data_IF_376007737494
#
_entry.id   IF_376007737494
#
_cell.length_a   1.000
_cell.length_b   1.000
_cell.length_c   1.000
_cell.angle_alpha   90.00
_cell.angle_beta   90.00
_cell.angle_gamma   90.00
#
_symmetry.space_group_name_H-M   'P 1'
#
loop_
_entity.id
_entity.type
_entity.pdbx_description
1 polymer ?
#
# COMPACT_ATOMS: atom_id res chain seq x y z
N UNK A 1 -8.03 19.07 12.31
CA UNK A 1 -7.68 18.15 12.79
C UNK A 1 -7.15 16.84 12.33
N UNK A 2 -6.24 16.58 12.11
CA UNK A 2 -6.02 15.59 11.66
C UNK A 2 -6.08 14.29 12.24
N UNK A 3 -6.20 12.82 11.30
CA UNK A 3 -6.84 11.63 11.89
C UNK A 3 -6.09 10.70 10.83
N UNK A 4 -5.37 9.85 11.59
CA UNK A 4 -4.57 8.67 10.86
C UNK A 4 -5.10 7.39 11.59
N UNK A 5 -5.51 6.82 10.09
CA UNK A 5 -5.79 5.59 9.99
C UNK A 5 -4.74 4.48 9.82
N UNK A 6 -4.58 3.64 11.17
CA UNK A 6 -3.83 2.44 11.13
C UNK A 6 -4.25 1.19 11.38
N UNK A 7 -3.08 -0.04 11.29
CA UNK A 7 -3.65 -1.52 11.31
C UNK A 7 -2.31 -2.17 12.50
N UNK A 8 -3.33 -3.26 13.31
CA UNK A 8 -2.25 -3.41 14.20
C UNK A 8 -1.48 -4.26 13.87
N UNK A 9 -1.54 -4.74 12.63
CA UNK A 9 -0.15 -5.92 12.10
C UNK A 9 0.51 -4.93 11.67
N UNK A 10 0.12 -3.47 11.01
CA UNK A 10 1.47 -3.03 10.07
C UNK A 10 2.21 -2.08 10.56
N UNK A 11 3.34 -2.37 10.39
CA UNK A 11 4.73 -1.91 10.44
C UNK A 11 4.96 -0.21 10.45
N UNK A 12 4.66 0.13 9.58
CA UNK A 12 4.86 1.51 8.75
C UNK A 12 3.62 2.54 10.05
N UNK A 13 2.16 1.66 10.15
CA UNK A 13 1.59 1.88 11.25
C UNK A 13 2.16 2.11 12.21
N UNK A 14 2.74 1.57 13.22
CA UNK A 14 3.57 0.98 14.67
C UNK A 14 4.21 1.95 14.37
N UNK A 15 5.49 2.74 13.58
CA UNK A 15 6.03 3.56 13.93
C UNK A 15 5.98 5.13 13.65
N UNK A 16 4.90 4.92 13.15
CA UNK A 16 3.68 6.27 12.62
C UNK A 16 3.50 6.61 14.25
N UNK A 17 2.62 5.59 14.42
CA UNK A 17 2.19 6.08 16.32
C UNK A 17 2.72 6.46 16.97
N UNK A 18 4.15 5.20 17.43
CA UNK A 18 5.32 5.45 17.92
C UNK A 18 5.99 6.92 17.94
N UNK A 19 6.06 7.40 16.67
CA UNK A 19 6.82 9.02 17.02
C UNK A 19 5.52 10.03 17.22
N UNK A 20 4.40 9.89 16.55
CA UNK A 20 3.60 10.71 16.53
C UNK A 20 2.47 11.15 17.80
N UNK A 21 2.41 9.88 19.01
CA UNK A 21 1.34 9.81 19.94
C UNK A 21 1.69 11.14 20.68
N UNK A 22 0.98 11.22 21.18
CA UNK A 22 0.43 12.87 22.33
C UNK A 22 1.08 13.72 21.53
N UNK A 23 1.16 14.01 20.12
CA UNK A 23 1.12 15.21 19.43
C UNK A 23 -0.15 16.00 19.37
N UNK A 24 -0.08 17.45 19.70
CA UNK A 24 -1.81 17.90 19.80
C UNK A 24 -1.94 18.10 18.47
N UNK A 25 -3.79 17.53 18.23
CA UNK A 25 -4.16 17.91 16.72
C UNK A 25 -4.23 16.48 15.93
N UNK A 26 -3.18 15.64 16.50
CA UNK A 26 -3.35 14.30 16.07
C UNK A 26 -3.64 13.47 16.58
N UNK A 27 -4.85 12.54 15.67
CA UNK A 27 -5.52 11.26 16.34
C UNK A 27 -5.36 10.01 15.65
N UNK A 28 -5.36 8.90 16.39
CA UNK A 28 -5.27 7.75 15.59
C UNK A 28 -6.35 7.11 15.49
N UNK A 29 -7.09 6.42 14.87
CA UNK A 29 -7.80 5.15 14.51
C UNK A 29 -7.34 3.95 14.13
N UNK A 30 -7.46 2.77 15.04
CA UNK A 30 -7.22 1.72 14.30
C UNK A 30 -8.13 0.84 13.48
N UNK A 31 -8.47 0.52 12.40
CA UNK A 31 -9.43 -0.08 11.80
C UNK A 31 -9.32 -1.02 12.17
N UNK A 32 -10.79 -1.23 12.27
CA UNK A 32 -11.83 -2.02 12.96
C UNK A 32 -12.13 -3.03 11.80
N UNK A 33 -13.21 -4.46 12.46
CA UNK A 33 -13.64 -5.15 11.50
C UNK A 33 -14.83 -4.93 10.55
N UNK A 34 -15.28 -3.55 10.71
CA UNK A 34 -15.92 -2.95 9.63
C UNK A 34 -14.92 -2.39 9.21
N UNK A 35 -15.10 -3.14 7.78
CA UNK A 35 -13.78 -2.55 6.84
C UNK A 35 -14.19 -1.69 5.74
N UNK A 36 -15.55 -1.96 5.28
CA UNK A 36 -16.12 -1.59 4.27
C UNK A 36 -16.07 0.30 4.21
N UNK A 37 -16.55 1.05 5.23
CA UNK A 37 -16.41 2.04 5.42
C UNK A 37 -14.80 2.80 4.99
N UNK A 38 -13.96 1.95 5.23
CA UNK A 38 -12.52 2.93 4.47
C UNK A 38 -12.77 2.75 3.66
N UNK A 39 -13.09 1.38 2.64
CA UNK A 39 -12.84 0.93 1.41
C UNK A 39 -13.57 2.87 0.76
N UNK A 40 -14.86 2.87 1.36
CA UNK A 40 -15.15 3.76 0.82
C UNK A 40 -14.90 5.30 0.35
N UNK A 41 -13.96 5.15 1.58
CA UNK A 41 -13.21 6.49 1.49
C UNK A 41 -11.58 6.02 0.92
N UNK A 42 -11.28 5.70 0.18
CA UNK A 42 -10.35 4.68 -0.60
C UNK A 42 -9.06 4.30 0.01
N UNK A 43 -9.15 4.30 1.38
CA UNK A 43 -8.22 3.75 2.10
C UNK A 43 -7.61 2.39 1.56
N UNK A 44 -6.63 2.38 0.73
CA UNK A 44 -6.27 0.96 0.10
C UNK A 44 -5.11 1.11 1.24
N UNK A 45 -4.32 1.31 1.60
CA UNK A 45 -3.03 1.23 2.66
C UNK A 45 -3.32 2.28 3.27
N UNK A 46 -2.15 1.62 4.64
CA UNK A 46 -2.40 2.20 5.84
C UNK A 46 -0.81 1.76 6.14
N UNK A 47 -0.25 3.12 7.22
CA UNK A 47 -0.96 4.45 7.51
C UNK A 47 -1.77 4.98 6.69
N UNK A 48 -3.03 5.70 6.80
CA UNK A 48 -3.40 6.58 5.99
C UNK A 48 -4.25 7.66 6.53
N UNK A 49 -3.66 9.08 6.25
CA UNK A 49 -3.70 10.49 6.98
C UNK A 49 -5.16 11.58 6.30
N UNK A 50 -5.95 11.62 7.21
CA UNK A 50 -6.79 12.41 6.67
C UNK A 50 -6.58 13.75 7.41
N UNK A 51 -6.76 14.86 6.58
CA UNK A 51 -6.93 15.91 7.10
C UNK A 51 -8.37 16.63 6.56
N UNK A 52 -9.10 17.33 7.43
CA UNK A 52 -10.96 17.97 6.94
C UNK A 52 -11.35 16.97 6.52
N UNK A 53 -11.01 15.66 7.08
CA UNK A 53 -11.93 14.98 6.10
C UNK A 53 -11.71 14.01 5.00
N UNK A 54 -10.50 14.68 4.22
CA UNK A 54 -10.35 14.21 3.25
C UNK A 54 -8.54 13.42 3.45
N UNK A 55 -9.07 11.61 2.39
CA UNK A 55 -7.94 11.27 2.84
C UNK A 55 -6.69 12.08 1.96
N UNK A 56 -5.65 12.32 2.32
CA UNK A 56 -4.35 13.29 1.74
C UNK A 56 -2.63 12.62 1.52
N UNK A 57 -2.68 11.50 2.51
CA UNK A 57 -1.65 10.85 2.40
C UNK A 57 -1.52 8.94 2.56
N UNK A 58 -1.47 8.31 1.66
CA UNK A 58 -1.23 7.12 2.23
C UNK A 58 0.47 6.34 2.17
N UNK A 59 0.74 5.07 2.63
CA UNK A 59 1.60 4.74 2.46
C UNK A 59 2.30 5.05 1.50
N UNK A 60 3.74 5.16 1.70
CA UNK A 60 4.41 5.68 3.05
C UNK A 60 4.40 6.88 3.17
N UNK A 61 4.08 6.85 4.72
CA UNK A 61 3.84 8.17 5.16
C UNK A 61 5.14 8.33 6.41
N UNK A 62 5.49 9.31 6.35
CA UNK A 62 6.59 9.54 7.31
C UNK A 62 6.01 10.65 8.31
N UNK A 63 6.88 10.97 9.60
CA UNK A 63 6.46 11.47 10.86
C UNK A 63 6.25 12.76 10.71
N UNK A 64 7.20 13.12 9.58
CA UNK A 64 7.69 14.85 9.24
C UNK A 64 6.59 15.23 8.67
N UNK A 65 5.97 14.31 7.31
CA UNK A 65 5.20 14.38 6.26
C UNK A 65 3.42 15.33 7.34
N UNK A 66 3.69 14.14 8.39
CA UNK A 66 2.17 14.80 9.39
C UNK A 66 2.51 16.40 10.02
N UNK A 67 3.98 16.09 10.14
CA UNK A 67 4.00 17.39 11.02
C UNK A 67 3.85 18.40 10.25
N UNK A 68 4.47 18.45 8.55
CA UNK A 68 4.38 19.61 7.73
C UNK A 68 2.69 19.83 7.40
N UNK A 69 2.34 18.68 7.39
CA UNK A 69 0.38 19.02 7.07
C UNK A 69 0.06 19.76 8.54
N UNK A 70 0.31 18.94 9.49
CA UNK A 70 -0.26 19.96 10.66
C UNK A 70 -0.20 21.02 11.09
N UNK A 71 1.18 21.42 10.69
CA UNK A 71 1.39 23.31 10.95
C UNK A 71 1.25 23.97 9.34
N UNK A 72 0.29 23.21 8.16
CA UNK A 72 -0.09 24.12 6.97
C UNK A 72 1.76 24.44 6.47
N UNK A 73 2.63 23.80 6.52
CA UNK A 73 3.86 23.53 5.48
C UNK A 73 3.96 22.48 4.64
N UNK A 74 2.69 22.83 3.78
CA UNK A 74 3.19 21.60 2.91
C UNK A 74 3.07 21.65 2.05
N UNK A 75 3.14 23.64 1.26
CA UNK A 75 2.93 23.95 -0.13
C UNK A 75 4.55 24.07 -0.28
N UNK A 76 4.82 23.34 -1.12
CA UNK A 76 5.95 23.40 -2.42
C UNK A 76 5.41 23.05 -3.79
N UNK A 77 5.50 23.61 -4.42
CA UNK A 77 6.08 23.55 -6.20
C UNK A 77 6.16 21.82 -6.22
N UNK A 78 4.61 21.32 -6.44
CA UNK A 78 5.00 19.47 -7.21
C UNK A 78 5.55 19.56 -8.12
N UNK A 79 6.49 19.09 -8.73
CA UNK A 79 7.64 18.36 -9.96
C UNK A 79 7.10 16.90 -10.60
N UNK A 80 6.82 17.03 -12.05
CA UNK A 80 5.96 16.41 -12.07
C UNK A 80 6.44 14.69 -12.22
N UNK A 81 7.78 14.42 -13.13
CA UNK A 81 8.54 13.83 -12.02
C UNK A 81 8.58 12.87 -10.95
N UNK A 82 8.54 14.10 -9.93
CA UNK A 82 8.50 13.92 -8.48
C UNK A 82 7.21 13.20 -8.24
N UNK A 83 5.81 13.43 -8.99
CA UNK A 83 4.48 13.15 -8.68
C UNK A 83 4.47 11.86 -8.96
N UNK A 84 5.36 11.45 -10.33
CA UNK A 84 4.97 10.12 -10.71
C UNK A 84 5.86 9.10 -9.39
N UNK A 85 7.35 9.46 -9.42
CA UNK A 85 8.17 8.52 -8.08
C UNK A 85 7.44 8.36 -7.07
N UNK A 86 6.25 9.54 -6.42
CA UNK A 86 5.34 9.15 -5.06
C UNK A 86 4.81 8.09 -5.74
N UNK A 87 4.25 8.02 -7.14
CA UNK A 87 2.73 7.76 -7.42
C UNK A 87 3.59 5.85 -7.17
N UNK A 88 4.47 5.82 -8.17
CA UNK A 88 5.01 4.20 -8.30
C UNK A 88 5.46 3.63 -6.41
N UNK A 89 5.94 4.77 -5.41
CA UNK A 89 6.65 4.22 -3.69
C UNK A 89 4.75 4.01 -3.24
N UNK A 90 3.78 4.66 -3.59
CA UNK A 90 2.59 4.75 -3.45
C UNK A 90 2.09 3.04 -3.91
N UNK A 91 2.21 2.85 -4.68
CA UNK A 91 1.72 1.55 -5.67
C UNK A 91 2.78 0.44 -4.92
N UNK A 92 4.18 0.36 -5.01
CA UNK A 92 4.61 -0.14 -4.42
C UNK A 92 4.52 -0.71 -2.19
N UNK A 93 4.08 0.66 -1.87
CA UNK A 93 4.12 0.21 -0.69
C UNK A 93 2.20 -0.15 -0.02
N UNK A 94 1.56 -0.27 -1.37
CA UNK A 94 -0.10 -1.02 -1.12
C UNK A 94 -0.35 -2.38 -1.55
N UNK A 95 -0.22 -3.92 -0.60
CA UNK A 95 -0.23 -4.72 -1.63
C UNK A 95 -1.86 -4.86 -2.32
N UNK A 96 -2.70 -4.11 -2.57
CA UNK A 96 -3.91 -4.41 -3.31
C UNK A 96 -3.45 -3.61 -4.43
N UNK A 97 -3.11 -2.54 -4.64
CA UNK A 97 -2.52 -1.84 -5.70
C UNK A 97 -1.40 -2.75 -6.92
N UNK A 98 -0.39 -2.99 -6.08
CA UNK A 98 0.75 -3.49 -6.42
C UNK A 98 -0.03 -4.96 -7.02
N UNK A 99 -0.82 -5.38 -6.74
CA UNK A 99 -0.99 -7.14 -7.09
C UNK A 99 -1.82 -7.12 -7.97
N UNK A 100 -3.24 -5.74 -8.13
CA UNK A 100 -3.77 -5.44 -9.43
C UNK A 100 -2.75 -4.40 -11.15
N UNK A 101 -2.16 -3.98 -10.50
CA UNK A 101 -0.91 -3.56 -11.32
C UNK A 101 -0.13 -4.65 -11.81
N UNK A 102 -0.10 -5.33 -11.52
CA UNK A 102 1.46 -6.42 -11.66
C UNK A 102 0.34 -7.76 -12.71
N UNK A 103 -1.36 -8.07 -12.02
CA UNK A 103 -2.03 -8.71 -12.60
C UNK A 103 -2.31 -8.21 -14.22
N UNK A 104 -2.31 -6.92 -14.25
CA UNK A 104 -2.55 -6.32 -15.54
C UNK A 104 -1.71 -6.09 -16.89
N UNK A 105 -0.25 -6.21 -15.82
CA UNK A 105 0.98 -5.63 -15.91
C UNK A 105 0.42 -4.05 -16.80
N UNK A 106 0.11 -3.23 -16.16
CA UNK A 106 -0.18 -1.94 -16.37
C UNK A 106 -1.10 -1.01 -15.07
N UNK A 107 -0.61 0.52 -15.29
CA UNK A 107 -1.36 1.18 -14.61
C UNK A 107 -2.55 1.26 -14.70
N UNK A 108 -3.15 1.09 -16.00
CA UNK A 108 -4.09 1.83 -15.79
C UNK A 108 -5.25 1.41 -14.98
N UNK A 109 -5.42 -0.02 -14.07
CA UNK A 109 -6.30 -0.54 -13.17
C UNK A 109 -6.39 1.50 -11.43
N UNK A 110 -5.03 1.80 -11.63
CA UNK A 110 -4.90 2.82 -10.58
C UNK A 110 -5.01 4.13 -11.19
N UNK A 111 -5.13 4.85 -12.44
CA UNK A 111 -5.36 6.02 -12.79
C UNK A 111 -6.34 6.64 -12.30
N UNK A 112 -7.04 6.04 -11.37
CA UNK A 112 -8.61 7.27 -11.09
C UNK A 112 -7.78 8.21 -10.87
N UNK A 113 -8.31 9.65 -11.09
CA UNK A 113 -7.96 10.84 -10.54
C UNK A 113 -7.66 10.55 -9.34
N UNK A 114 -8.63 10.24 -7.88
CA UNK A 114 -8.84 10.51 -6.62
C UNK A 114 -7.19 9.25 -6.22
N UNK A 115 -7.25 8.50 -6.89
CA UNK A 115 -6.22 7.62 -6.22
C UNK A 115 -4.56 8.29 -6.71
N UNK A 116 -4.65 8.61 -8.30
CA UNK A 116 -3.56 9.44 -8.18
C UNK A 116 -3.34 10.97 -7.21
N UNK A 117 -4.49 12.08 -7.30
CA UNK A 117 -4.03 12.58 -6.21
C UNK A 117 -3.60 12.38 -4.97
N UNK A 118 -3.84 11.52 -4.48
CA UNK A 118 -2.99 10.94 -2.87
C UNK A 118 -1.80 10.02 -2.99
N UNK A 119 -1.68 9.13 -4.14
CA UNK A 119 -0.37 8.49 -4.21
C UNK A 119 0.96 9.62 -5.20
N UNK A 120 0.65 10.53 -5.61
CA UNK A 120 1.13 11.74 -6.35
C UNK A 120 1.64 12.63 -4.92
N UNK A 121 1.14 12.72 -4.27
CA UNK A 121 1.12 13.59 -3.25
C UNK A 121 0.62 15.19 -3.52
N UNK A 122 -0.13 15.12 -4.71
CA UNK A 122 -0.77 16.41 -5.28
C UNK A 122 -1.64 16.93 -4.25
N UNK A 123 -2.82 16.06 -3.65
CA UNK A 123 -3.29 16.50 -2.67
C UNK A 123 -2.51 17.03 -1.07
N UNK A 124 -1.64 16.28 -0.94
CA UNK A 124 -0.64 17.04 -0.04
C UNK A 124 -0.52 18.37 -0.09
N UNK A 125 0.06 18.93 -1.38
CA UNK A 125 0.78 19.78 -2.03
C UNK A 125 -0.20 20.44 -2.56
N UNK A 126 -1.37 20.70 -2.21
CA UNK A 126 -2.76 21.56 -2.81
C UNK A 126 -2.81 21.83 -3.86
N UNK A 127 -2.21 21.09 -4.96
CA UNK A 127 -2.20 21.24 -6.40
C UNK A 127 -2.81 20.18 -7.19
N UNK A 128 -3.97 19.65 -6.92
CA UNK A 128 -4.79 19.02 -7.59
C UNK A 128 -5.30 19.34 -9.19
N UNK A 129 -4.83 20.78 -9.19
CA UNK A 129 -5.23 20.89 -10.74
C UNK A 129 -4.22 20.30 -11.40
N UNK A 130 -3.06 19.69 -11.28
CA UNK A 130 -1.94 19.04 -12.14
C UNK A 130 -2.20 17.88 -12.39
N UNK A 131 -2.94 17.18 -11.58
CA UNK A 131 -3.57 15.46 -12.03
C UNK A 131 -3.87 15.14 -13.08
N UNK A 132 -4.15 15.84 -13.94
CA UNK A 132 -4.51 15.41 -15.46
C UNK A 132 -3.05 15.67 -16.37
N UNK A 133 -2.39 16.45 -16.00
CA UNK A 133 -0.88 16.13 -16.77
C UNK A 133 -0.01 15.15 -15.89
N UNK A 134 -0.64 15.01 -14.36
CA UNK A 134 0.51 13.49 -13.57
C UNK A 134 -0.04 12.19 -14.57
N UNK A 135 -1.26 12.44 -14.44
CA UNK A 135 -1.81 11.43 -15.56
C UNK A 135 -1.39 10.59 -17.21
N UNK A 136 -1.70 11.69 -17.40
CA UNK A 136 -0.72 11.52 -19.07
C UNK A 136 0.13 11.30 -18.90
N UNK A 137 0.86 11.87 -18.00
CA UNK A 137 2.43 11.50 -18.13
C UNK A 137 2.65 9.88 -17.64
N UNK A 138 2.50 9.52 -16.54
CA UNK A 138 1.71 7.93 -16.16
C UNK A 138 1.39 7.21 -17.41
N UNK A 139 0.52 7.53 -17.92
CA UNK A 139 -0.12 7.05 -19.46
C UNK A 139 1.32 6.45 -20.16
N UNK A 140 1.98 7.83 -20.85
CA UNK A 140 3.04 7.55 -21.97
C UNK A 140 3.95 6.63 -21.01
N UNK A 141 4.48 6.95 -19.89
CA UNK A 141 5.92 6.38 -19.29
C UNK A 141 4.89 5.08 -18.67
N UNK A 142 4.23 4.12 -18.69
CA UNK A 142 3.75 2.87 -17.51
C UNK A 142 3.76 1.49 -17.88
N UNK A 143 4.97 1.44 -19.21
CA UNK A 143 5.36 0.72 -19.71
C UNK A 143 7.09 0.42 -19.08
N UNK A 144 7.67 1.79 -19.03
CA UNK A 144 8.99 1.64 -18.84
C UNK A 144 9.06 1.80 -17.57
N UNK A 145 8.02 2.30 -16.43
CA UNK A 145 8.03 2.34 -15.02
C UNK A 145 7.68 0.75 -14.39
N UNK A 146 7.14 0.23 -15.25
CA UNK A 146 6.50 -1.24 -14.91
C UNK A 146 8.13 -1.98 -15.17
N UNK A 147 8.85 -1.71 -16.32
CA UNK A 147 9.97 -2.80 -15.96
C UNK A 147 11.13 -2.03 -15.53
N UNK A 148 11.44 -0.71 -15.36
CA UNK A 148 12.69 -0.21 -15.00
C UNK A 148 12.36 -0.94 -13.07
N UNK A 149 11.25 -0.64 -12.06
CA UNK A 149 10.50 -1.34 -11.24
C UNK A 149 10.38 -2.88 -11.38
N UNK A 150 10.78 -3.66 -11.74
CA UNK A 150 9.86 -5.22 -11.78
C UNK A 150 10.90 -5.75 -10.72
N UNK A 151 11.99 -5.70 -10.39
CA UNK A 151 12.58 -6.51 -9.28
C UNK A 151 12.04 -6.03 -8.45
N UNK A 152 11.50 -5.07 -8.06
CA UNK A 152 11.34 -4.36 -6.94
C UNK A 152 9.69 -4.89 -6.11
N UNK A 153 8.94 -4.62 -7.38
CA UNK A 153 7.34 -5.12 -7.83
C UNK A 153 7.45 -6.52 -6.90
N UNK A 154 8.50 -7.24 -7.77
CA UNK A 154 8.33 -9.01 -7.67
C UNK A 154 8.47 -9.22 -5.95
N UNK A 155 9.82 -8.78 -5.96
CA UNK A 155 10.01 -8.47 -4.22
C UNK A 155 9.09 -8.28 -3.57
N UNK A 156 8.11 -6.92 -3.49
CA UNK A 156 7.14 -6.42 -2.32
C UNK A 156 6.26 -7.64 -2.83
N UNK A 157 5.91 -8.13 -3.65
CA UNK A 157 4.42 -8.71 -4.33
C UNK A 157 4.86 -10.18 -3.02
N UNK A 158 5.95 -10.59 -2.92
CA UNK A 158 6.23 -11.78 -2.44
C UNK A 158 6.58 -11.90 -1.14
N UNK A 159 6.97 -10.33 -0.67
CA UNK A 159 7.13 -10.63 0.62
C UNK A 159 5.74 -9.90 1.31
N UNK A 160 4.32 -9.44 0.62
CA UNK A 160 2.64 -9.29 0.95
C UNK A 160 2.84 -10.84 1.12
N UNK A 161 2.89 -11.89 0.23
CA UNK A 161 2.72 -12.96 -0.08
C UNK A 161 3.15 -13.63 1.52
N UNK A 162 4.56 -14.07 2.01
CA UNK A 162 5.27 -14.85 2.84
C UNK A 162 4.22 -13.87 3.80
N UNK A 163 3.74 -12.55 3.94
CA UNK A 163 3.42 -11.86 5.38
C UNK A 163 1.99 -12.87 5.38
N UNK A 164 1.02 -13.01 4.31
CA UNK A 164 -0.30 -13.97 4.44
C UNK A 164 0.12 -15.24 4.88
N UNK A 165 1.27 -15.99 4.52
CA UNK A 165 1.25 -17.52 4.91
C UNK A 165 1.98 -17.78 6.41
N UNK A 166 2.74 -16.77 7.43
CA UNK A 166 2.68 -16.30 8.51
C UNK A 166 1.92 -15.98 9.29
N UNK A 167 0.35 -15.35 8.85
CA UNK A 167 -0.12 -15.54 9.53
C UNK A 167 -1.25 -16.89 9.57
N UNK A 168 -1.28 -17.27 8.07
CA UNK A 168 -2.02 -18.48 8.15
C UNK A 168 -1.24 -19.56 9.05
N UNK A 169 0.00 -19.76 9.14
CA UNK A 169 0.80 -21.00 9.73
C UNK A 169 1.66 -21.63 8.64
N UNK A 170 1.67 -20.99 7.15
CA UNK A 170 1.77 -22.22 6.52
C UNK A 170 3.14 -22.16 5.70
N UNK A 171 4.22 -23.31 5.69
CA UNK A 171 5.23 -23.25 5.37
C UNK A 171 5.43 -23.32 3.44
N UNK A 172 6.18 -21.87 3.47
CA UNK A 172 6.67 -21.54 1.79
C UNK A 172 7.15 -22.75 1.34
N UNK A 173 7.58 -24.39 1.55
CA UNK A 173 8.20 -24.49 0.75
C UNK A 173 6.63 -25.99 0.93
N UNK A 174 5.76 -25.77 0.96
CA UNK A 174 4.21 -26.18 0.98
C UNK A 174 3.89 -25.99 -0.41
N UNK A 175 4.22 -24.48 -1.22
CA UNK A 175 3.65 -23.69 -2.19
C UNK A 175 3.83 -24.22 -3.33
N UNK A 176 2.99 -24.31 -4.14
CA UNK A 176 3.18 -24.60 -5.79
C UNK A 176 2.47 -23.25 -6.56
N UNK A 177 3.40 -23.20 -7.61
CA UNK A 177 3.00 -21.59 -8.35
C UNK A 177 1.39 -21.52 -8.59
N UNK A 178 0.79 -22.58 -8.60
CA UNK A 178 -0.56 -22.63 -8.38
C UNK A 178 -1.21 -21.37 -7.62
N UNK A 179 -1.10 -22.13 -6.67
CA UNK A 179 -1.33 -21.46 -5.08
C UNK A 179 -0.96 -19.70 -5.56
N UNK A 180 0.21 -19.14 -6.22
CA UNK A 180 0.54 -18.13 -6.25
C UNK A 180 -0.41 -17.56 -7.15
N UNK A 181 -0.89 -17.75 -8.15
CA UNK A 181 -1.84 -17.76 -8.96
C UNK A 181 -3.29 -17.31 -8.46
N UNK A 182 -3.21 -18.03 -7.56
CA UNK A 182 -4.75 -17.83 -6.50
C UNK A 182 -4.72 -16.96 -5.97
N UNK A 183 -3.53 -16.80 -5.27
CA UNK A 183 -3.49 -15.82 -4.32
C UNK A 183 -3.15 -14.32 -5.38
N UNK A 184 -2.72 -13.93 -6.34
CA UNK A 184 -2.92 -13.05 -7.06
C UNK A 184 -4.32 -12.77 -7.81
N UNK A 185 -4.66 -13.63 -7.86
CA UNK A 185 -6.16 -13.24 -8.71
C UNK A 185 -6.96 -12.60 -7.14
N UNK A 186 -7.15 -13.34 -6.30
CA UNK A 186 -7.95 -13.08 -5.01
C UNK A 186 -7.79 -11.93 -4.38
N UNK A 187 -6.18 -11.17 -4.33
CA UNK A 187 -5.84 -9.93 -3.60
C UNK A 187 -5.90 -8.69 -4.60
N UNK A 188 -6.08 -8.95 -6.11
CA UNK A 188 -6.24 -7.73 -6.84
C UNK A 188 -7.98 -7.80 -6.97
N UNK A 189 -8.55 -8.42 -6.39
CA UNK A 189 -10.41 -8.77 -6.88
C UNK A 189 -11.31 -8.28 -5.93
N UNK A 190 -12.38 -7.91 -6.21
CA UNK A 190 -13.14 -7.60 -5.17
C UNK A 190 -14.23 -8.71 -5.76
N UNK A 191 -14.97 -9.64 -5.43
CA UNK A 191 -15.70 -10.43 -6.40
C UNK A 191 -15.66 -11.09 -7.70
N UNK A 192 -15.96 -9.92 -8.98
CA UNK A 192 -15.38 -10.04 -10.06
C UNK A 192 -14.87 -9.15 -10.50
N UNK A 193 -15.18 -7.95 -9.38
CA UNK A 193 -14.17 -6.20 -9.51
C UNK A 193 -12.98 -6.81 -9.87
N UNK A 194 -12.28 -6.01 -11.02
CA UNK A 194 -10.83 -6.05 -10.84
C UNK A 194 -10.40 -7.46 -11.77
N UNK A 195 -10.99 -8.70 -12.41
CA UNK A 195 -10.74 -9.52 -13.05
C UNK A 195 -10.63 -9.15 -14.61
N UNK A 196 -9.14 -9.64 -14.62
CA UNK A 196 -8.77 -9.52 -16.17
C UNK A 196 -9.16 -9.36 -17.08
N UNK A 197 -9.97 -8.79 -18.51
CA UNK A 197 -10.48 -9.30 -19.81
C UNK A 197 -9.44 -9.39 -20.82
N UNK A 198 -9.69 -10.08 -21.85
CA UNK A 198 -10.77 -10.82 -22.13
C UNK A 198 -10.94 -11.98 -21.28
N UNK A 199 -10.01 -12.74 -21.04
CA UNK A 199 -9.95 -14.01 -19.86
C UNK A 199 -9.77 -13.54 -18.49
N UNK A 200 -9.78 -13.61 -17.23
CA UNK A 200 -9.22 -13.72 -16.16
C UNK A 200 -8.42 -14.61 -15.76
N UNK A 201 -6.57 -14.28 -16.26
CA UNK A 201 -5.49 -15.41 -16.10
C UNK A 201 -4.47 -14.38 -15.35
N UNK A 202 -3.91 -14.57 -14.43
CA UNK A 202 -2.07 -14.72 -13.99
C UNK A 202 -1.34 -14.98 -15.12
N UNK A 203 -0.63 -13.31 -15.05
CA UNK A 203 0.89 -13.63 -16.13
C UNK A 203 1.52 -14.49 -15.50
N UNK A 204 1.87 -15.79 -16.54
CA UNK A 204 3.30 -16.24 -16.29
C UNK A 204 4.59 -15.97 -15.86
N UNK A 205 4.82 -15.32 -16.32
CA UNK A 205 6.09 -14.52 -16.03
C UNK A 205 5.93 -13.61 -14.44
N UNK A 206 5.02 -13.32 -13.91
CA UNK A 206 4.84 -12.86 -12.54
C UNK A 206 4.74 -13.69 -11.34
N UNK A 207 3.42 -14.49 -12.11
CA UNK A 207 3.42 -15.59 -11.12
C UNK A 207 4.79 -16.91 -10.75
N UNK A 208 5.62 -16.35 -11.79
CA UNK A 208 6.63 -17.57 -11.70
C UNK A 208 8.43 -16.85 -10.70
N UNK A 209 8.40 -15.63 -11.43
CA UNK A 209 8.94 -14.79 -10.88
C UNK A 209 8.56 -14.72 -9.28
N UNK A 210 7.82 -14.04 -8.77
CA UNK A 210 7.47 -14.33 -7.56
C UNK A 210 7.66 -15.93 -6.85
N UNK A 211 6.65 -16.81 -7.66
CA UNK A 211 7.41 -18.27 -6.86
C UNK A 211 9.18 -18.39 -6.56
N UNK A 212 9.75 -17.77 -7.93
CA UNK A 212 11.18 -17.97 -7.78
C UNK A 212 11.89 -17.24 -6.17
N UNK A 213 11.38 -15.99 -6.35
CA UNK A 213 12.11 -14.93 -5.23
C UNK A 213 10.91 -15.33 -3.68
N UNK A 214 10.28 -16.28 -4.23
CA UNK A 214 9.75 -17.21 -2.58
C UNK A 214 10.46 -18.33 -2.10
N UNK A 215 11.14 -18.94 -2.89
CA UNK A 215 11.61 -20.47 -2.92
C UNK A 215 13.43 -19.68 -2.55
N UNK A 216 13.80 -18.50 -3.16
CA UNK A 216 15.31 -18.09 -2.70
C UNK A 216 14.98 -16.98 -1.54
N UNK A 217 13.63 -16.47 -1.31
CA UNK A 217 14.46 -15.45 0.18
C UNK A 217 12.82 -15.51 0.93
N UNK A 218 11.90 -16.32 0.95
CA UNK A 218 11.22 -16.80 1.41
C UNK A 218 11.58 -16.61 3.41
N UNK A 219 12.16 -17.68 3.46
CA UNK A 219 12.46 -17.82 4.88
C UNK A 219 13.27 -16.57 5.66
N UNK A 220 13.82 -15.74 4.78
CA UNK A 220 14.48 -14.71 5.41
C UNK A 220 13.24 -13.50 5.41
N UNK A 221 12.42 -13.77 4.47
CA UNK A 221 11.07 -12.57 4.53
C UNK A 221 10.30 -13.32 5.65
N UNK A 222 10.22 -14.33 5.92
CA UNK A 222 8.74 -14.97 7.14
C UNK A 222 9.57 -14.32 8.39
N UNK A 223 11.01 -14.85 8.88
CA UNK A 223 11.88 -14.10 9.86
C UNK A 223 11.40 -12.87 10.26
N UNK A 224 12.03 -12.47 9.70
CA UNK A 224 11.72 -10.35 9.19
C UNK A 224 9.88 -9.94 9.75
N UNK A 225 9.09 -10.94 9.06
CA UNK A 225 7.63 -10.62 9.50
C UNK A 225 7.56 -10.99 10.91
N UNK A 226 8.16 -11.75 11.53
CA UNK A 226 8.11 -12.55 12.61
C UNK A 226 8.55 -11.76 13.92
N UNK A 227 9.52 -10.89 13.75
CA UNK A 227 10.21 -9.68 14.39
C UNK A 227 8.89 -8.92 14.12
N UNK A 228 9.36 -8.64 13.39
CA UNK A 228 8.49 -7.31 13.40
C UNK A 228 6.82 -7.48 13.89
N UNK A 229 6.37 -8.52 13.77
CA UNK A 229 4.65 -9.03 14.64
C UNK A 229 5.39 -9.24 15.95
N UNK A 230 6.56 -9.46 16.73
CA UNK A 230 6.81 -9.49 17.94
C UNK A 230 6.68 -8.50 18.66
N UNK A 231 7.68 -7.49 17.56
CA UNK A 231 7.43 -6.31 18.48
C UNK A 231 6.40 -5.18 18.66
N UNK A 232 5.52 -5.33 17.87
CA UNK A 232 4.35 -5.27 17.70
C UNK A 232 3.04 -5.33 18.84
N UNK A 233 3.49 -6.72 18.91
CA UNK A 233 2.55 -7.54 19.77
C UNK A 233 2.63 -7.29 21.22
N UNK A 234 3.87 -6.67 21.57
CA UNK A 234 4.30 -6.55 23.24
C UNK A 234 4.23 -5.22 23.49
N UNK A 235 3.46 -4.59 22.58
CA UNK A 235 3.14 -3.15 22.80
C UNK A 235 1.98 -2.61 23.21
N UNK A 236 1.61 -3.37 24.68
CA UNK A 236 0.53 -2.90 24.99
C UNK A 236 -0.40 -1.68 24.70
N UNK A 237 0.21 -0.40 24.56
CA UNK A 237 -0.60 0.62 24.14
C UNK A 237 -1.14 0.99 22.84
N UNK A 238 -0.27 0.30 21.85
CA UNK A 238 -0.77 0.63 21.10
C UNK A 238 -1.80 -0.32 20.11
N UNK A 239 -1.92 -2.10 21.33
CA UNK A 239 -2.81 -2.17 21.15
C UNK A 239 -3.91 -2.08 21.48
N UNK A 240 -4.65 -0.74 22.99
CA UNK A 240 -5.12 -0.72 23.50
C UNK A 240 -6.07 0.12 22.90
N UNK A 241 -5.47 0.01 21.51
CA UNK A 241 -6.24 1.32 20.41
C UNK A 241 -7.21 0.64 19.74
N UNK A 242 -7.14 -0.99 20.12
CA UNK A 242 -8.03 -1.84 18.90
C UNK A 242 -9.44 -1.77 19.87
N UNK A 243 -10.01 -1.25 18.94
CA UNK A 243 -12.11 -0.86 20.18
C UNK A 243 -11.99 -2.44 19.86
N UNK A 244 -13.01 -3.22 20.83
CA UNK A 244 -13.83 -4.00 21.28
C UNK A 244 -14.76 -3.87 20.68
N UNK A 245 -15.43 -4.93 19.28
CA UNK A 245 -16.76 -4.76 19.14
C UNK A 245 -17.83 -5.98 19.58
#
# INVERSE_FOLDING_TARGET
MIKIVIHHTCKSSYVLYKALRGVPGITFEMVGTLYFPYLKRYVLSVPAVFANGKLVLVDPVEPGDVIALKDGRTKKELDIEEAIENFVRGIMASQAILTAVMLYKSLKPVLDPELVAVLSRARYHEQEDKIGQIVHKLQERGEELLQEHWESFIKLLTFGLVRELYWLGIDINELEISHIKMWLLAKATLGRLGLPYPKPSVPDDVATAVYATLKESGQRYMDKIAEEQNIIATDREFLALIQEY
#
